data_IF_470325304258
#
_entry.id   IF_470325304258
#
_cell.length_a   1.000
_cell.length_b   1.000
_cell.length_c   1.000
_cell.angle_alpha   90.00
_cell.angle_beta   90.00
_cell.angle_gamma   90.00
#
_symmetry.space_group_name_H-M   'P 1'
#
loop_
_entity.id
_entity.type
_entity.pdbx_description
1 polymer ?
#
# COMPACT_ATOMS: atom_id res chain seq x y z
N UNK A 1 29.55 34.18 41.36
CA UNK A 1 27.97 34.16 40.49
C UNK A 1 28.21 33.53 39.57
N UNK A 2 27.84 32.25 39.47
CA UNK A 2 28.58 31.31 38.21
C UNK A 2 26.74 30.65 38.22
N UNK A 3 26.15 30.65 37.02
CA UNK A 3 24.91 30.25 36.83
C UNK A 3 24.94 28.50 35.92
N UNK A 4 24.27 27.98 36.69
CA UNK A 4 24.02 26.46 36.27
C UNK A 4 23.26 26.59 34.89
N UNK A 5 24.01 25.11 34.33
CA UNK A 5 22.98 25.27 32.90
C UNK A 5 22.18 24.22 33.02
N UNK A 6 21.19 24.49 32.44
CA UNK A 6 19.86 23.63 32.19
C UNK A 6 20.08 22.43 31.36
N UNK A 7 20.18 20.87 32.15
CA UNK A 7 20.59 20.05 31.74
C UNK A 7 19.28 19.22 31.17
N UNK A 8 18.90 19.21 29.62
CA UNK A 8 17.14 18.58 29.35
C UNK A 8 17.34 17.30 29.80
N UNK A 9 16.44 16.65 30.35
CA UNK A 9 16.20 15.26 30.59
C UNK A 9 16.25 13.83 29.45
N UNK A 10 16.99 13.21 29.32
CA UNK A 10 16.49 11.72 28.43
C UNK A 10 14.90 11.88 28.76
N UNK A 11 14.27 11.77 27.30
CA UNK A 11 13.18 11.29 27.17
C UNK A 11 12.98 9.99 27.08
N UNK A 12 12.45 9.10 28.20
CA UNK A 12 12.23 7.68 28.34
C UNK A 12 10.97 7.51 28.52
N UNK A 13 10.26 6.32 27.71
CA UNK A 13 8.99 5.40 28.08
C UNK A 13 7.90 5.64 26.93
N UNK A 14 8.06 5.05 26.25
CA UNK A 14 6.62 4.33 25.92
C UNK A 14 7.61 2.77 25.17
N UNK A 15 8.04 1.59 25.52
CA UNK A 15 7.99 0.52 24.81
C UNK A 15 7.30 -0.19 25.14
N UNK A 16 6.13 -0.36 24.17
CA UNK A 16 4.90 -1.33 23.72
C UNK A 16 5.62 -2.07 22.98
N UNK A 17 6.62 -2.98 23.34
CA UNK A 17 7.30 -4.01 22.35
C UNK A 17 7.65 -5.25 22.23
N UNK A 18 6.57 -5.97 22.73
CA UNK A 18 6.50 -7.39 22.84
C UNK A 18 6.56 -8.00 21.40
N UNK A 19 5.69 -8.48 20.92
CA UNK A 19 5.42 -9.03 20.18
C UNK A 19 6.28 -9.17 18.21
N UNK A 20 5.97 -8.14 17.69
CA UNK A 20 6.49 -8.25 16.42
C UNK A 20 8.00 -8.16 16.40
N UNK A 21 8.83 -7.35 17.23
CA UNK A 21 10.13 -7.24 17.51
C UNK A 21 10.65 -8.62 17.68
N UNK A 22 10.13 -9.50 18.32
CA UNK A 22 11.31 -10.71 18.80
C UNK A 22 10.36 -11.99 17.92
N UNK A 23 10.00 -12.00 16.98
CA UNK A 23 9.29 -12.33 15.63
C UNK A 23 10.40 -12.39 14.60
N UNK A 24 10.99 -11.10 14.31
CA UNK A 24 11.46 -10.28 13.66
C UNK A 24 13.13 -10.82 14.07
N UNK A 25 13.67 -10.84 15.81
CA UNK A 25 14.65 -11.24 15.97
C UNK A 25 15.43 -12.11 15.62
N UNK A 26 14.28 -13.37 15.74
CA UNK A 26 13.93 -15.13 15.23
C UNK A 26 14.29 -14.70 14.25
N UNK A 27 13.68 -13.95 13.09
CA UNK A 27 13.98 -14.55 11.44
C UNK A 27 14.71 -13.77 11.15
N UNK A 28 15.71 -12.29 11.35
CA UNK A 28 16.42 -12.33 11.28
C UNK A 28 18.10 -13.09 11.06
N UNK A 29 17.99 -14.15 12.23
CA UNK A 29 18.88 -14.86 12.52
C UNK A 29 19.28 -15.45 11.49
N UNK A 30 18.14 -15.90 10.28
CA UNK A 30 18.80 -16.19 8.89
C UNK A 30 20.21 -16.07 8.14
N UNK A 31 20.16 -14.72 8.20
CA UNK A 31 20.50 -13.72 7.22
C UNK A 31 22.36 -14.38 7.49
N UNK A 32 22.40 -14.45 9.67
CA UNK A 32 23.84 -15.38 9.44
C UNK A 32 24.15 -16.65 8.65
N UNK A 33 23.35 -16.88 8.02
CA UNK A 33 23.53 -18.35 7.86
C UNK A 33 23.62 -18.64 6.61
N UNK A 34 23.93 -17.35 5.85
CA UNK A 34 23.75 -17.37 4.17
C UNK A 34 24.87 -18.00 3.78
N UNK A 35 25.82 -18.22 4.19
CA UNK A 35 26.88 -19.05 4.15
C UNK A 35 26.79 -19.83 3.45
N UNK A 36 26.11 -20.59 4.38
CA UNK A 36 25.54 -21.93 4.60
C UNK A 36 24.48 -22.66 3.40
N UNK A 37 23.97 -21.10 2.62
CA UNK A 37 22.76 -21.73 1.84
C UNK A 37 23.31 -22.08 0.13
N UNK A 38 24.40 -23.08 -0.07
CA UNK A 38 24.88 -23.75 -1.46
C UNK A 38 24.59 -22.70 -2.74
N UNK A 39 25.15 -21.83 -2.56
CA UNK A 39 25.00 -20.83 -3.90
C UNK A 39 23.66 -19.60 -3.77
N UNK A 40 22.92 -19.65 -2.59
CA UNK A 40 21.57 -19.12 -2.29
C UNK A 40 22.37 -17.55 -1.02
N UNK A 41 21.39 -17.26 -1.63
CA UNK A 41 21.20 -15.32 -0.41
C UNK A 41 20.66 -15.80 0.50
N UNK A 42 20.51 -15.33 1.85
CA UNK A 42 18.93 -15.36 2.74
C UNK A 42 18.86 -14.04 2.96
N UNK A 43 17.58 -14.04 2.81
CA UNK A 43 16.50 -12.91 2.67
C UNK A 43 15.51 -12.73 4.22
N UNK A 44 15.23 -11.61 4.52
CA UNK A 44 14.09 -11.46 5.51
C UNK A 44 12.96 -10.33 5.31
N UNK A 45 11.81 -10.42 5.35
CA UNK A 45 11.09 -9.65 4.54
C UNK A 45 10.10 -9.28 5.55
N UNK A 46 9.41 -8.19 6.43
CA UNK A 46 8.45 -7.68 7.27
C UNK A 46 7.98 -6.35 6.48
N UNK A 47 6.89 -6.69 6.57
CA UNK A 47 5.68 -5.45 6.09
C UNK A 47 4.35 -5.79 6.59
N UNK A 48 3.41 -4.58 5.72
CA UNK A 48 1.79 -4.88 6.22
C UNK A 48 1.06 -5.17 5.14
N UNK A 49 1.29 -5.94 3.99
CA UNK A 49 0.69 -6.40 2.61
C UNK A 49 0.96 -5.03 1.88
N UNK A 50 1.45 -3.93 2.22
CA UNK A 50 1.63 -3.24 0.75
C UNK A 50 2.93 -2.74 0.92
N UNK A 51 3.52 -2.32 2.16
CA UNK A 51 5.23 -1.66 2.08
C UNK A 51 5.64 -2.86 2.64
N UNK A 52 7.22 -2.57 2.15
CA UNK A 52 8.19 -3.69 2.98
C UNK A 52 9.41 -3.20 2.87
N UNK A 53 10.09 -3.59 3.87
CA UNK A 53 11.36 -3.74 4.12
C UNK A 53 12.24 -5.18 4.05
N UNK A 54 13.45 -5.48 3.57
CA UNK A 54 13.64 -6.55 2.78
C UNK A 54 15.54 -6.54 3.41
N UNK A 55 15.53 -7.40 4.61
CA UNK A 55 16.94 -7.35 4.57
C UNK A 55 17.73 -8.38 3.99
N UNK A 56 18.85 -8.45 3.56
CA UNK A 56 19.09 -9.35 2.47
C UNK A 56 20.80 -9.90 2.61
N UNK A 57 21.50 -10.89 2.64
CA UNK A 57 22.77 -11.13 2.27
C UNK A 57 23.52 -12.60 1.99
N UNK A 58 23.66 -12.17 0.62
CA UNK A 58 24.66 -13.26 -0.18
C UNK A 58 25.58 -13.96 0.30
N UNK A 59 25.85 -14.95 0.09
CA UNK A 59 27.31 -15.55 -0.15
C UNK A 59 28.55 -14.94 0.10
N UNK A 60 29.33 -14.83 0.73
CA UNK A 60 30.47 -13.35 0.79
C UNK A 60 30.28 -12.41 0.33
N UNK A 61 29.27 -11.85 0.55
CA UNK A 61 28.78 -10.48 1.07
C UNK A 61 29.24 -9.96 2.61
N UNK A 62 30.29 -9.15 2.65
CA UNK A 62 30.53 -8.32 3.97
C UNK A 62 29.88 -7.70 4.81
N UNK A 63 28.34 -7.29 3.80
CA UNK A 63 27.51 -6.27 4.57
C UNK A 63 26.00 -7.54 4.59
N UNK A 64 24.82 -6.52 5.35
CA UNK A 64 23.83 -6.86 4.91
C UNK A 64 23.22 -5.40 4.16
N UNK A 65 22.43 -5.91 3.34
CA UNK A 65 21.90 -5.00 2.38
C UNK A 65 20.31 -4.96 2.70
N UNK A 66 20.09 -3.94 3.38
CA UNK A 66 18.36 -3.53 3.35
C UNK A 66 18.00 -2.73 2.63
N UNK A 67 16.97 -2.87 2.20
CA UNK A 67 16.31 -2.16 0.84
C UNK A 67 14.74 -2.41 1.50
N UNK A 68 14.12 -0.82 1.08
CA UNK A 68 12.86 -0.41 1.36
C UNK A 68 11.83 0.52 0.88
N UNK A 69 10.49 -0.34 0.55
CA UNK A 69 10.11 0.49 -0.56
C UNK A 69 10.09 1.64 -1.06
N UNK A 70 10.34 1.89 -2.69
CA UNK A 70 9.90 3.23 -2.87
C UNK A 70 9.15 3.45 -4.20
N UNK A 71 9.12 4.69 -4.83
CA UNK A 71 8.03 4.86 -5.69
C UNK A 71 7.95 4.00 -7.25
N UNK A 72 9.26 3.68 -7.52
CA UNK A 72 9.42 3.51 -8.57
C UNK A 72 8.59 2.08 -8.97
N UNK A 73 8.77 1.07 -7.96
CA UNK A 73 8.62 -0.38 -8.06
C UNK A 73 7.10 -0.15 -7.12
N UNK A 74 6.55 0.84 -6.54
CA UNK A 74 5.80 0.90 -5.18
C UNK A 74 4.71 2.29 -6.06
N UNK A 75 3.99 2.50 -6.71
CA UNK A 75 3.53 3.90 -7.48
C UNK A 75 3.07 4.90 -6.22
N UNK A 76 2.07 3.81 -5.27
CA UNK A 76 1.53 4.70 -4.68
C UNK A 76 2.43 5.40 -3.30
N UNK A 77 3.08 4.81 -3.47
CA UNK A 77 4.40 5.34 -2.10
C UNK A 77 4.77 7.07 -3.02
N UNK A 78 4.40 7.66 -3.37
CA UNK A 78 4.53 9.06 -3.55
C UNK A 78 3.74 9.56 -2.85
N UNK A 79 2.60 9.16 -2.44
CA UNK A 79 1.71 10.02 -1.14
C UNK A 79 2.22 9.03 0.47
N UNK A 80 2.94 7.87 0.53
CA UNK A 80 3.15 7.64 1.42
C UNK A 80 4.66 8.36 2.30
N UNK A 81 5.19 8.32 1.16
CA UNK A 81 6.49 9.27 1.54
C UNK A 81 6.41 10.56 1.42
N UNK A 82 6.24 11.04 2.52
CA UNK A 82 6.29 12.70 2.87
C UNK A 82 7.36 12.92 3.01
N UNK A 83 7.66 14.38 2.85
CA UNK A 83 9.23 15.33 3.32
C UNK A 83 9.73 14.78 4.64
N UNK A 84 8.65 14.38 5.80
CA UNK A 84 9.49 14.23 6.85
C UNK A 84 9.82 12.66 6.99
N UNK A 85 8.74 11.91 6.34
CA UNK A 85 8.72 10.35 6.04
C UNK A 85 10.11 9.97 5.38
N UNK A 86 10.80 10.69 4.65
CA UNK A 86 12.04 10.63 3.98
C UNK A 86 13.29 11.01 4.37
N UNK A 87 13.10 11.73 5.51
CA UNK A 87 13.99 12.35 5.93
C UNK A 87 14.28 11.22 7.41
N UNK A 88 13.26 10.92 7.54
CA UNK A 88 13.31 9.53 9.17
C UNK A 88 13.87 8.41 7.94
N UNK A 89 13.84 7.72 7.36
CA UNK A 89 14.48 6.62 6.13
C UNK A 89 15.91 7.39 6.48
N UNK A 90 15.96 8.78 6.10
CA UNK A 90 17.42 9.29 5.41
C UNK A 90 18.34 9.25 7.13
N UNK A 91 17.79 9.65 8.15
CA UNK A 91 17.87 9.77 9.71
C UNK A 91 18.74 7.82 10.36
N UNK A 92 17.70 7.16 9.82
CA UNK A 92 18.55 5.49 9.47
C UNK A 92 19.14 5.23 9.39
N UNK A 93 19.72 5.87 7.72
CA UNK A 93 20.94 5.51 7.21
C UNK A 93 20.10 5.26 5.70
N UNK A 94 19.21 5.37 5.33
CA UNK A 94 19.10 5.12 4.06
C UNK A 94 19.53 5.77 2.81
N UNK A 95 19.93 5.61 1.70
CA UNK A 95 19.84 6.27 0.30
C UNK A 95 19.39 5.88 -0.64
N UNK A 96 18.74 6.43 -1.52
CA UNK A 96 17.71 6.19 -2.67
C UNK A 96 19.01 5.70 -3.77
N UNK A 97 18.41 4.74 -3.88
CA UNK A 97 19.10 3.87 -5.08
C UNK A 97 18.16 4.33 -6.33
N UNK A 98 18.77 4.96 -7.47
CA UNK A 98 17.82 5.30 -8.98
C UNK A 98 17.37 3.73 -9.68
N UNK A 99 18.04 2.73 -9.61
CA UNK A 99 17.88 1.45 -10.64
C UNK A 99 16.46 1.08 -9.96
N UNK A 100 16.31 0.54 -8.57
CA UNK A 100 15.60 0.10 -8.07
C UNK A 100 13.99 0.74 -7.96
N UNK A 101 14.76 2.30 -7.50
CA UNK A 101 13.34 3.23 -7.30
C UNK A 101 13.48 2.75 -5.32
N UNK A 102 14.32 2.12 -4.73
CA UNK A 102 14.25 1.59 -3.14
C UNK A 102 14.90 2.45 -2.66
N UNK A 103 15.10 2.34 -1.59
CA UNK A 103 15.77 3.00 -0.28
C UNK A 103 16.73 1.91 0.04
N UNK A 104 17.57 1.99 -0.51
CA UNK A 104 19.29 1.07 0.33
C UNK A 104 20.04 1.70 1.38
N UNK A 105 20.10 0.30 2.57
CA UNK A 105 21.32 1.09 3.60
C UNK A 105 21.64 -0.20 3.89
N UNK A 106 23.33 -0.19 3.77
CA UNK A 106 24.20 -0.96 3.91
C UNK A 106 24.73 -1.14 5.27
N UNK A 107 25.03 -2.40 5.77
CA UNK A 107 25.13 -2.56 7.05
C UNK A 107 25.92 -3.50 7.37
N UNK A 108 27.05 -2.95 8.42
CA UNK A 108 28.12 -3.75 8.88
C UNK A 108 27.40 -5.09 10.02
N UNK A 109 27.38 -6.51 9.73
CA UNK A 109 26.88 -7.38 10.48
C UNK A 109 27.10 -7.23 11.86
N UNK A 110 28.78 -6.87 12.49
CA UNK A 110 29.55 -6.83 13.18
C UNK A 110 28.74 -5.80 13.93
N UNK A 111 28.26 -4.77 13.85
CA UNK A 111 27.32 -3.65 14.60
C UNK A 111 26.28 -3.38 14.64
N UNK A 112 25.58 -4.48 14.13
CA UNK A 112 24.12 -4.88 13.31
C UNK A 112 23.57 -6.17 14.19
N UNK A 113 23.36 -6.75 15.27
CA UNK A 113 22.95 -8.04 16.03
C UNK A 113 21.64 -7.79 15.82
N UNK A 114 21.13 -9.09 15.81
CA UNK A 114 19.83 -9.48 15.80
C UNK A 114 18.83 -8.50 16.01
N UNK A 115 18.67 -8.07 17.59
CA UNK A 115 17.79 -7.17 18.14
C UNK A 115 17.35 -6.08 17.52
N UNK A 116 19.25 -5.41 17.12
CA UNK A 116 19.18 -3.65 16.89
C UNK A 116 18.61 -4.12 15.04
N UNK A 117 18.97 -4.69 14.24
CA UNK A 117 18.79 -4.83 13.13
C UNK A 117 17.34 -5.11 13.02
N UNK A 118 16.49 -6.16 13.75
CA UNK A 118 14.96 -6.41 13.42
C UNK A 118 14.61 -4.51 14.59
N UNK A 119 15.27 -4.08 15.50
CA UNK A 119 14.26 -2.73 15.65
C UNK A 119 14.45 -1.85 14.59
N UNK A 120 15.77 -1.67 13.73
CA UNK A 120 15.79 -1.35 12.76
C UNK A 120 14.51 -1.13 11.26
N UNK A 121 14.37 -2.37 11.00
CA UNK A 121 13.50 -2.40 10.50
C UNK A 121 11.80 -2.51 10.97
N UNK A 122 11.87 -2.56 12.25
CA UNK A 122 10.64 -2.00 12.45
C UNK A 122 10.43 -0.25 12.77
N UNK A 123 11.70 0.41 13.03
CA UNK A 123 11.73 1.91 12.91
C UNK A 123 11.57 2.15 11.18
N UNK A 124 12.23 1.50 10.68
CA UNK A 124 11.92 1.74 9.29
C UNK A 124 10.11 2.12 8.67
N UNK A 125 9.33 0.59 9.17
CA UNK A 125 7.61 0.63 8.76
C UNK A 125 6.84 1.38 9.53
N UNK A 126 7.32 1.52 11.07
CA UNK A 126 6.63 2.78 11.90
C UNK A 126 6.89 4.09 11.35
N UNK A 127 8.05 4.29 11.53
CA UNK A 127 9.02 5.94 11.16
C UNK A 127 8.67 6.47 9.92
N UNK A 128 9.20 5.55 8.83
CA UNK A 128 9.39 5.63 6.95
C UNK A 128 8.03 5.52 6.27
N UNK A 129 7.37 4.77 7.13
CA UNK A 129 5.70 4.53 6.51
C UNK A 129 4.82 4.82 7.25
N UNK A 130 4.55 4.73 8.80
CA UNK A 130 3.67 5.17 9.33
C UNK A 130 2.60 3.92 10.11
N UNK A 131 3.56 2.54 9.90
CA UNK A 131 2.95 1.16 9.99
C UNK A 131 2.43 1.22 11.02
N UNK A 132 1.40 0.33 11.72
CA UNK A 132 0.95 0.01 13.05
C UNK A 132 1.93 -1.12 13.13
N UNK A 133 2.39 -1.28 14.35
CA UNK A 133 3.11 -2.57 14.81
C UNK A 133 2.71 -3.36 14.99
N UNK A 134 1.11 -3.83 14.98
CA UNK A 134 0.71 -4.83 15.36
C UNK A 134 0.21 -5.27 13.96
N UNK A 135 0.47 -4.83 12.85
CA UNK A 135 0.03 -5.04 11.65
C UNK A 135 1.45 -5.90 10.94
N UNK A 136 2.50 -5.81 11.46
CA UNK A 136 3.58 -6.41 10.36
C UNK A 136 4.03 -7.63 10.62
N UNK A 137 3.80 -8.16 9.39
CA UNK A 137 4.20 -9.50 9.41
C UNK A 137 5.40 -9.68 9.12
N UNK A 138 6.09 -11.02 9.25
CA UNK A 138 7.69 -11.27 8.87
C UNK A 138 7.45 -12.50 7.78
N UNK A 139 8.28 -12.71 6.90
CA UNK A 139 8.54 -13.45 6.07
C UNK A 139 10.04 -13.59 6.15
N UNK A 140 10.83 -14.96 5.82
CA UNK A 140 12.13 -15.40 5.19
C UNK A 140 12.09 -16.31 4.39
N UNK A 141 13.18 -16.04 3.18
CA UNK A 141 13.22 -17.37 2.32
C UNK A 141 14.50 -16.86 2.05
N UNK A 142 14.51 -17.68 0.59
CA UNK A 142 16.07 -17.38 -0.15
C UNK A 142 16.18 -17.60 -1.09
N UNK A 143 17.03 -16.63 -2.33
CA UNK A 143 16.99 -16.05 -3.63
C UNK A 143 18.11 -16.20 -4.35
N UNK A 144 18.24 -16.71 -5.28
CA UNK A 144 19.87 -16.56 -6.20
C UNK A 144 20.82 -15.92 -6.16
N UNK A 145 22.25 -16.01 -5.66
CA UNK A 145 23.19 -15.71 -5.39
C UNK A 145 23.84 -14.90 -6.49
N UNK A 146 22.82 -13.86 -6.89
CA UNK A 146 23.40 -13.46 -8.34
C UNK A 146 23.85 -11.97 -8.45
N UNK A 147 24.09 -11.35 -9.35
CA UNK A 147 24.95 -9.73 -9.13
C UNK A 147 23.14 -8.66 -8.75
N UNK A 148 22.00 -9.25 -9.73
CA UNK A 148 21.08 -8.66 -10.17
C UNK A 148 19.76 -9.56 -9.64
N UNK A 149 19.22 -10.06 -8.73
CA UNK A 149 18.76 -11.12 -8.28
C UNK A 149 17.17 -10.61 -8.93
N UNK A 150 16.07 -11.78 -9.20
CA UNK A 150 15.10 -11.11 -10.03
C UNK A 150 14.21 -10.39 -8.78
N UNK A 151 13.45 -9.58 -9.07
CA UNK A 151 12.57 -8.72 -8.61
C UNK A 151 10.91 -8.53 -9.45
N UNK A 152 10.15 -8.75 -7.69
CA UNK A 152 8.74 -8.25 -8.14
C UNK A 152 8.42 -7.17 -9.15
N UNK A 153 7.81 -7.09 -9.83
CA UNK A 153 7.70 -6.05 -11.35
C UNK A 153 6.90 -4.65 -10.39
N UNK A 154 6.97 -3.57 -11.31
CA UNK A 154 6.45 -2.38 -10.47
C UNK A 154 4.60 -2.45 -10.75
N UNK A 155 4.27 -1.76 -10.03
CA UNK A 155 2.57 -1.56 -9.20
C UNK A 155 2.04 -2.85 -9.20
N UNK A 156 2.58 -4.31 -8.63
CA UNK A 156 2.60 -5.44 -7.66
C UNK A 156 2.51 -5.10 -6.58
N UNK A 157 1.68 -6.15 -5.77
CA UNK A 157 2.65 -6.18 -4.06
C UNK A 157 4.01 -5.80 -4.19
N UNK A 158 4.21 -5.24 -3.48
CA UNK A 158 5.73 -5.96 -3.39
C UNK A 158 7.25 -5.51 -4.23
N UNK A 159 6.10 -4.35 -5.05
CA UNK A 159 7.02 -4.02 -6.30
C UNK A 159 8.56 -3.80 -5.85
N UNK A 160 9.34 -4.02 -6.67
CA UNK A 160 10.88 -3.78 -6.54
C UNK A 160 11.62 -4.80 -5.47
N UNK A 161 10.64 -5.41 -4.22
CA UNK A 161 11.37 -6.41 -3.46
C UNK A 161 11.71 -7.52 -4.24
N UNK A 162 13.32 -8.30 -3.79
CA UNK A 162 13.58 -9.55 -4.34
C UNK A 162 13.13 -10.66 -4.23
N UNK A 163 12.50 -11.27 -5.37
CA UNK A 163 11.55 -12.20 -5.40
C UNK A 163 12.14 -13.37 -4.57
N UNK A 164 11.37 -13.94 -3.41
CA UNK A 164 12.41 -14.94 -2.88
C UNK A 164 11.12 -16.16 -2.48
N UNK A 165 11.06 -17.38 -1.96
CA UNK A 165 9.81 -18.47 -1.64
C UNK A 165 8.99 -18.78 -2.89
N UNK A 166 9.15 -18.93 -4.00
CA UNK A 166 8.41 -19.03 -5.38
C UNK A 166 7.76 -18.34 -5.81
N UNK A 167 7.27 -17.25 -5.12
CA UNK A 167 6.25 -15.70 -5.37
C UNK A 167 7.24 -15.45 -7.21
N UNK A 168 6.26 -16.53 -7.75
CA UNK A 168 6.35 -16.26 -9.20
C UNK A 168 7.55 -16.29 -9.81
N UNK A 169 8.55 -17.20 -9.55
CA UNK A 169 9.93 -16.99 -10.86
C UNK A 169 9.76 -17.69 -11.45
N UNK A 170 8.17 -17.93 -12.37
CA UNK A 170 8.20 -18.47 -13.78
C UNK A 170 8.89 -17.46 -14.67
N UNK A 171 8.07 -15.94 -14.62
CA UNK A 171 8.68 -15.15 -15.77
C UNK A 171 9.03 -13.44 -15.14
N UNK A 172 10.09 -14.08 -14.20
CA UNK A 172 10.53 -12.86 -13.70
C UNK A 172 12.73 -12.90 -14.13
N UNK A 173 12.70 -11.99 -15.28
CA UNK A 173 14.01 -11.84 -15.35
C UNK A 173 14.94 -11.36 -14.63
N UNK A 174 16.65 -11.97 -14.39
CA UNK A 174 17.39 -11.11 -13.68
C UNK A 174 17.42 -9.55 -14.10
N UNK A 175 17.15 -8.85 -12.96
CA UNK A 175 16.98 -7.37 -13.38
C UNK A 175 17.61 -6.75 -12.28
N UNK A 176 18.98 -5.71 -12.83
CA UNK A 176 19.14 -4.83 -11.69
C UNK A 176 18.32 -3.53 -11.39
N UNK A 177 17.42 -3.68 -12.06
CA UNK A 177 16.73 -2.04 -12.29
C UNK A 177 15.16 -2.89 -12.45
N UNK A 178 14.23 -1.62 -11.92
CA UNK A 178 12.91 -2.03 -11.78
C UNK A 178 12.54 -1.06 -12.92
N UNK A 179 11.75 -1.63 -14.34
CA UNK A 179 11.30 -0.67 -15.31
C UNK A 179 9.88 -0.22 -14.73
N UNK A 180 10.11 0.58 -14.07
CA UNK A 180 9.31 2.05 -13.44
C UNK A 180 8.43 2.08 -14.82
N UNK A 181 7.70 2.68 -14.24
CA UNK A 181 6.72 4.30 -14.98
C UNK A 181 7.62 5.14 -14.60
N UNK A 182 8.98 6.01 -15.51
CA UNK A 182 9.15 7.40 -15.16
C UNK A 182 7.72 8.25 -15.33
N UNK A 183 7.88 9.44 -14.39
CA UNK A 183 7.38 10.18 -14.10
C UNK A 183 6.07 10.80 -15.35
N UNK A 184 6.99 11.32 -16.12
CA UNK A 184 7.30 11.82 -17.31
C UNK A 184 6.86 11.26 -18.51
N UNK A 185 6.55 10.01 -18.46
CA UNK A 185 6.39 9.16 -19.77
C UNK A 185 4.73 9.31 -20.12
N UNK A 186 4.38 10.50 -20.17
CA UNK A 186 2.85 10.97 -20.43
C UNK A 186 2.43 10.38 -22.49
N UNK A 187 3.64 9.27 -22.59
CA UNK A 187 3.12 8.75 -24.19
C UNK A 187 2.86 7.58 -24.19
N UNK A 188 2.78 6.91 -23.10
CA UNK A 188 1.95 6.10 -22.33
C UNK A 188 1.03 5.41 -21.59
N UNK A 189 0.63 6.59 -21.46
CA UNK A 189 -0.94 7.20 -20.75
C UNK A 189 -1.79 7.11 -21.85
N UNK A 190 -2.78 6.00 -21.92
CA UNK A 190 -4.67 5.82 -22.34
C UNK A 190 -4.43 7.02 -22.83
N UNK A 191 -5.15 7.28 -24.13
CA UNK A 191 -5.49 8.31 -24.61
C UNK A 191 -6.96 9.18 -23.35
N UNK A 192 -6.82 10.61 -23.09
CA UNK A 192 -7.46 11.08 -22.61
C UNK A 192 -9.08 10.07 -22.93
N UNK A 193 -9.37 10.07 -22.06
CA UNK A 193 -11.14 9.45 -21.90
C UNK A 193 -11.98 10.17 -22.57
N UNK A 194 -12.81 10.00 -23.41
CA UNK A 194 -13.52 10.92 -24.56
C UNK A 194 -14.63 11.09 -23.57
N UNK A 195 -14.79 12.73 -23.20
CA UNK A 195 -15.88 13.26 -22.67
C UNK A 195 -17.07 12.56 -23.09
N UNK A 196 -18.08 12.60 -22.51
CA UNK A 196 -19.28 11.52 -23.43
C UNK A 196 -20.38 12.47 -23.21
N UNK A 197 -20.77 13.11 -24.19
CA UNK A 197 -21.99 14.10 -24.41
C UNK A 197 -22.94 13.77 -24.15
N UNK A 198 -23.70 14.35 -23.02
CA UNK A 198 -24.86 13.91 -22.39
C UNK A 198 -25.79 15.15 -21.87
N UNK A 199 -26.52 14.86 -22.16
CA UNK A 199 -28.14 15.54 -22.09
C UNK A 199 -28.38 16.13 -20.57
N UNK A 200 -28.23 16.68 -19.45
CA UNK A 200 -28.69 16.96 -18.59
C UNK A 200 -29.80 16.31 -17.99
N UNK A 201 -30.74 16.11 -18.58
CA UNK A 201 -32.59 15.56 -17.99
C UNK A 201 -31.50 13.78 -18.31
N UNK A 202 -31.27 13.36 -19.10
CA UNK A 202 -31.07 11.86 -18.85
C UNK A 202 -29.51 11.84 -18.25
N UNK A 203 -29.10 12.60 -17.66
CA UNK A 203 -27.51 12.69 -16.50
C UNK A 203 -28.75 12.95 -14.94
N UNK A 204 -29.63 13.34 -14.64
CA UNK A 204 -30.58 13.45 -13.62
C UNK A 204 -30.90 12.21 -13.28
N UNK A 205 -31.87 11.60 -14.53
CA UNK A 205 -32.36 10.10 -14.42
C UNK A 205 -31.58 8.91 -14.12
N UNK A 206 -30.30 8.76 -14.63
CA UNK A 206 -29.41 8.43 -14.68
C UNK A 206 -28.78 7.71 -13.19
N UNK A 207 -28.18 9.36 -12.47
CA UNK A 207 -27.86 9.62 -11.33
C UNK A 207 -28.65 8.86 -10.13
N UNK A 208 -30.18 9.29 -10.73
CA UNK A 208 -31.00 8.58 -9.44
C UNK A 208 -30.94 6.82 -9.50
N UNK A 209 -31.04 6.77 -11.20
CA UNK A 209 -31.00 5.15 -11.15
C UNK A 209 -29.53 4.39 -10.21
N UNK A 210 -28.48 5.21 -10.67
CA UNK A 210 -27.49 5.03 -9.61
C UNK A 210 -27.20 4.88 -8.43
N UNK A 211 -27.75 6.20 -7.98
CA UNK A 211 -27.98 5.90 -6.31
C UNK A 211 -29.00 4.93 -5.75
N UNK A 212 -29.88 4.60 -6.56
CA UNK A 212 -31.30 3.33 -6.01
C UNK A 212 -30.03 2.21 -6.30
N UNK A 213 -29.49 1.74 -7.52
CA UNK A 213 -28.77 0.34 -7.49
C UNK A 213 -27.48 0.30 -6.62
N UNK A 214 -27.02 1.10 -6.09
CA UNK A 214 -25.75 1.50 -4.74
C UNK A 214 -26.99 1.49 -3.88
N UNK A 215 -27.50 1.59 -3.07
CA UNK A 215 -28.86 1.73 -1.99
C UNK A 215 -29.23 -0.04 -2.23
N UNK A 216 -29.37 -0.59 -2.99
CA UNK A 216 -30.03 -1.53 -2.93
C UNK A 216 -28.55 -2.83 -3.03
N UNK A 217 -27.52 -1.99 -3.28
CA UNK A 217 -26.25 -2.78 -2.91
C UNK A 217 -25.87 -3.02 -1.84
N UNK A 218 -25.99 -1.93 -0.84
CA UNK A 218 -25.73 -1.56 0.31
C UNK A 218 -26.76 -2.19 1.29
N UNK A 219 -28.44 -2.05 0.82
CA UNK A 219 -29.15 -3.16 1.65
C UNK A 219 -28.45 -4.62 1.51
N UNK A 220 -27.93 -4.92 0.51
CA UNK A 220 -27.79 -6.53 0.33
C UNK A 220 -26.37 -6.70 1.17
N UNK A 221 -25.46 -5.62 1.03
CA UNK A 221 -23.97 -5.55 2.10
C UNK A 221 -24.68 -6.16 3.41
N UNK A 222 -25.91 -5.07 3.99
CA UNK A 222 -25.77 -5.23 5.42
C UNK A 222 -26.97 -6.33 5.96
N UNK A 223 -27.43 -6.97 4.79
CA UNK A 223 -28.46 -8.16 5.16
C UNK A 223 -28.16 -9.55 5.87
N UNK A 224 -26.70 -9.80 6.23
CA UNK A 224 -26.36 -10.55 7.02
C UNK A 224 -24.97 -9.67 7.92
N UNK A 225 -25.62 -11.00 8.64
CA UNK A 225 -25.15 -10.72 10.70
C UNK A 225 -23.59 -11.08 10.61
N UNK A 226 -22.25 -10.33 11.14
CA UNK A 226 -21.32 -10.89 11.46
C UNK A 226 -20.06 -10.30 10.37
N UNK A 227 -18.48 -10.15 10.73
CA UNK A 227 -17.59 -10.01 9.91
C UNK A 227 -17.73 -10.48 8.52
N UNK A 228 -16.60 -10.01 7.77
CA UNK A 228 -16.20 -10.51 6.62
C UNK A 228 -16.86 -11.54 5.30
N UNK A 229 -18.42 -11.43 5.56
CA UNK A 229 -19.00 -12.09 4.54
C UNK A 229 -19.24 -11.75 3.14
N UNK A 230 -19.57 -10.38 2.82
CA UNK A 230 -19.92 -9.92 1.82
C UNK A 230 -19.59 -8.54 1.82
N UNK A 231 -18.78 -8.14 0.24
CA UNK A 231 -17.89 -7.20 -0.72
C UNK A 231 -19.55 -6.88 -1.98
N UNK A 232 -19.10 -5.60 -2.17
CA UNK A 232 -19.54 -4.93 -3.34
C UNK A 232 -18.59 -4.52 -4.30
N UNK A 233 -18.95 -4.47 -5.71
CA UNK A 233 -17.83 -3.48 -6.30
C UNK A 233 -18.69 -2.89 -7.29
N UNK A 234 -18.32 -1.42 -7.10
CA UNK A 234 -19.57 -0.72 -8.16
C UNK A 234 -18.98 -0.31 -9.09
N UNK A 235 -19.57 -0.48 -10.74
CA UNK A 235 -18.01 -0.15 -11.29
C UNK A 235 -19.26 0.55 -12.39
N UNK A 236 -18.03 1.78 -13.09
CA UNK A 236 -18.28 2.18 -14.32
C UNK A 236 -17.65 2.31 -15.50
N UNK A 237 -17.41 1.09 -16.23
CA UNK A 237 -16.66 0.70 -16.99
C UNK A 237 -14.95 0.40 -16.07
N UNK A 238 -14.09 1.11 -16.56
CA UNK A 238 -12.99 0.71 -16.35
C UNK A 238 -12.89 1.49 -14.66
N UNK A 239 -13.59 1.92 -14.04
CA UNK A 239 -13.40 2.78 -13.10
C UNK A 239 -14.15 2.05 -11.71
N UNK A 240 -13.53 1.25 -10.58
CA UNK A 240 -14.67 0.77 -9.56
C UNK A 240 -14.60 1.72 -7.94
N UNK A 241 -15.46 1.18 -7.41
CA UNK A 241 -15.51 1.39 -6.04
C UNK A 241 -15.60 -0.41 -5.30
N UNK A 242 -14.58 -0.34 -4.56
CA UNK A 242 -15.11 -1.27 -3.46
C UNK A 242 -15.14 -1.52 -2.40
N UNK A 243 -16.28 -1.97 -2.05
CA UNK A 243 -16.93 -2.03 -0.05
C UNK A 243 -16.89 -3.75 0.49
N UNK A 244 -16.66 -3.72 1.09
CA UNK A 244 -17.01 -4.45 2.04
C UNK A 244 -17.69 -4.09 3.34
N UNK A 245 -17.98 -5.41 4.39
CA UNK A 245 -18.48 -5.51 5.47
C UNK A 245 -17.37 -6.16 6.35
N UNK A 246 -16.23 -5.64 6.83
CA UNK A 246 -15.58 -6.40 7.29
C UNK A 246 -15.33 -6.44 9.06
N UNK A 247 -16.09 -5.22 9.54
CA UNK A 247 -17.06 -5.68 10.79
C UNK A 247 -17.68 -4.03 11.70
N UNK A 248 -18.63 -4.54 12.59
CA UNK A 248 -19.35 -3.25 12.68
C UNK A 248 -18.53 -2.75 13.52
N UNK A 249 -18.71 -0.94 13.53
CA UNK A 249 -19.97 -0.17 13.15
C UNK A 249 -19.47 0.51 11.50
N UNK A 250 -18.42 0.28 11.21
CA UNK A 250 -18.21 0.93 9.81
C UNK A 250 -18.32 -0.05 8.08
N UNK A 251 -18.18 0.53 7.17
CA UNK A 251 -18.13 0.29 5.68
C UNK A 251 -16.99 0.69 5.32
N UNK A 252 -15.60 0.09 4.95
CA UNK A 252 -14.63 0.32 4.36
C UNK A 252 -14.98 0.52 2.70
N UNK A 253 -14.56 1.53 2.46
CA UNK A 253 -14.48 1.36 0.50
C UNK A 253 -13.35 1.86 0.38
N UNK A 254 -12.84 1.10 -0.80
CA UNK A 254 -11.85 1.72 -1.57
C UNK A 254 -12.16 2.15 -2.71
N UNK A 255 -11.38 3.48 -3.50
CA UNK A 255 -11.29 3.92 -4.14
C UNK A 255 -10.38 3.73 -5.31
N UNK A 256 -10.61 2.92 -6.27
CA UNK A 256 -9.05 2.95 -7.20
C UNK A 256 -8.55 4.23 -7.36
N UNK A 257 -6.95 4.06 -7.08
CA UNK A 257 -6.31 5.08 -7.55
C UNK A 257 -5.53 5.12 -9.13
N UNK A 258 -4.98 6.26 -9.02
CA UNK A 258 -4.17 6.55 -10.65
C UNK A 258 -2.80 5.43 -10.46
N UNK A 259 -2.42 4.86 -9.47
CA UNK A 259 -1.37 4.20 -8.92
C UNK A 259 -1.63 3.34 -9.10
N UNK A 260 -2.82 2.37 -9.03
CA UNK A 260 -3.15 1.08 -8.79
C UNK A 260 -3.64 0.83 -10.28
N UNK A 261 -4.73 1.89 -10.75
CA UNK A 261 -4.78 1.61 -12.49
C UNK A 261 -4.50 3.06 -13.07
N UNK A 262 -3.37 2.81 -13.87
CA UNK A 262 -3.08 4.33 -15.07
C UNK A 262 -3.76 4.59 -15.37
N UNK A 263 -4.65 4.20 -16.16
CA UNK A 263 -6.10 4.97 -17.02
C UNK A 263 -6.24 5.90 -16.54
N UNK A 264 -6.51 6.08 -14.51
CA UNK A 264 -6.69 6.94 -14.03
C UNK A 264 -6.40 8.04 -13.74
N UNK A 265 -5.32 8.30 -14.62
CA UNK A 265 -3.77 9.63 -14.31
C UNK A 265 -4.44 10.51 -14.72
N UNK A 266 -5.33 10.64 -15.87
CA UNK A 266 -5.88 12.01 -16.88
C UNK A 266 -7.34 12.72 -15.62
N UNK A 267 -7.51 11.68 -15.15
CA UNK A 267 -8.87 11.79 -14.05
C UNK A 267 -8.87 12.08 -12.61
N UNK A 268 -8.20 11.36 -12.02
CA UNK A 268 -7.66 11.48 -10.34
C UNK A 268 -6.56 12.24 -10.68
N UNK A 269 -6.64 13.99 -10.72
CA UNK A 269 -5.67 14.43 -10.39
C UNK A 269 -5.25 14.67 -8.70
N UNK A 270 -4.35 15.72 -8.38
CA UNK A 270 -4.00 16.07 -7.06
C UNK A 270 -5.02 16.81 -6.56
N UNK A 271 -5.95 17.57 -7.47
CA UNK A 271 -7.06 18.22 -7.09
C UNK A 271 -7.70 17.12 -6.74
N UNK A 272 -8.59 16.52 -7.44
CA UNK A 272 -9.38 15.59 -7.19
C UNK A 272 -8.79 14.36 -5.98
N UNK A 273 -8.13 14.22 -6.08
CA UNK A 273 -7.33 13.80 -4.51
C UNK A 273 -7.73 14.46 -3.02
N UNK A 274 -7.26 15.80 -3.03
CA UNK A 274 -7.99 16.82 -2.20
C UNK A 274 -9.06 16.64 -1.73
N UNK A 275 -10.38 16.62 -3.01
CA UNK A 275 -11.43 16.67 -2.46
C UNK A 275 -12.02 14.91 -2.22
N UNK A 276 -11.60 14.28 -2.02
CA UNK A 276 -11.74 13.20 -1.36
C UNK A 276 -11.37 13.00 -0.36
N UNK A 277 -9.87 13.71 0.36
CA UNK A 277 -9.82 13.73 1.24
C UNK A 277 -10.40 14.38 2.31
N UNK A 278 -11.34 15.56 1.67
CA UNK A 278 -12.36 16.61 2.56
C UNK A 278 -13.79 15.46 2.67
N UNK A 279 -13.47 14.25 1.80
CA UNK A 279 -14.70 13.48 1.90
C UNK A 279 -14.21 12.44 2.80
N UNK A 280 -13.51 12.30 3.43
CA UNK A 280 -13.22 11.47 4.52
C UNK A 280 -11.89 10.31 3.77
N UNK A 281 -12.32 9.89 2.81
CA UNK A 281 -10.81 9.29 1.59
C UNK A 281 -9.51 10.03 2.07
N UNK A 282 -8.91 8.55 3.04
CA UNK A 282 -7.57 8.72 2.74
C UNK A 282 -6.76 8.50 1.95
N UNK A 283 -5.90 9.70 1.37
CA UNK A 283 -4.92 9.24 -0.17
C UNK A 283 -4.06 7.85 -0.26
N UNK A 284 -3.67 7.43 -1.30
CA UNK A 284 -2.97 5.97 -1.43
C UNK A 284 -1.72 6.03 -0.62
N UNK A 285 -1.32 4.81 0.07
CA UNK A 285 -0.12 4.82 0.37
C UNK A 285 -0.12 3.50 1.48
N UNK A 286 -1.15 3.62 2.40
CA UNK A 286 -1.16 2.52 3.38
C UNK A 286 -1.81 1.48 2.40
N UNK A 287 -2.82 1.65 2.03
CA UNK A 287 -3.21 1.00 0.50
C UNK A 287 -2.80 1.63 -0.53
N UNK A 288 -2.97 0.60 -1.81
CA UNK A 288 -2.82 1.02 -3.03
C UNK A 288 -4.06 1.80 -3.82
N UNK A 289 -5.39 2.16 -3.16
CA UNK A 289 -6.75 2.69 -3.24
C UNK A 289 -6.81 3.76 -2.50
N UNK A 290 -7.79 4.93 -2.63
CA UNK A 290 -8.16 5.80 -1.55
C UNK A 290 -9.10 4.90 -0.69
N UNK A 291 -8.51 4.72 0.76
CA UNK A 291 -9.69 4.41 1.72
C UNK A 291 -10.49 5.00 2.68
N UNK A 292 -12.01 5.27 2.66
CA UNK A 292 -12.66 5.80 3.40
C UNK A 292 -13.72 4.46 4.12
N UNK A 293 -14.55 5.13 5.08
CA UNK A 293 -15.24 4.32 5.66
C UNK A 293 -16.61 5.28 6.20
N UNK A 294 -17.90 4.37 5.66
CA UNK A 294 -19.08 4.61 6.07
C UNK A 294 -19.61 4.56 7.63
N UNK A 295 -19.42 5.17 8.51
CA UNK A 295 -20.62 4.49 9.76
C UNK A 295 -21.77 4.10 10.00
N UNK A 296 -22.33 2.74 9.97
CA UNK A 296 -23.36 2.51 9.87
C UNK A 296 -24.18 3.00 11.13
N UNK A 297 -23.73 3.90 11.65
CA UNK A 297 -24.81 4.98 13.01
C UNK A 297 -25.03 6.54 11.77
N UNK A 298 -24.22 6.42 10.98
CA UNK A 298 -24.65 7.77 11.00
C UNK A 298 -25.60 8.15 9.53
N UNK A 299 -26.59 6.75 8.66
CA UNK A 299 -27.55 7.22 8.21
C UNK A 299 -28.56 5.90 8.18
N UNK A 300 -28.44 5.79 6.59
CA UNK A 300 -29.14 4.66 5.88
C UNK A 300 -28.88 4.17 4.95
N UNK A 301 -29.15 2.73 4.26
CA UNK A 301 -28.33 2.95 2.41
C UNK A 301 -28.67 4.14 1.55
N UNK A 302 -29.63 4.74 1.63
CA UNK A 302 -29.75 5.76 0.87
C UNK A 302 -28.68 7.09 1.07
N UNK A 303 -28.85 7.20 1.73
CA UNK A 303 -27.64 8.09 2.69
C UNK A 303 -26.08 7.80 1.81
N UNK A 304 -26.02 6.68 2.49
CA UNK A 304 -24.20 6.17 2.18
C UNK A 304 -24.68 5.99 0.69
N UNK A 305 -25.36 5.17 0.02
CA UNK A 305 -25.27 5.21 -1.78
C UNK A 305 -25.20 7.19 -2.33
N UNK A 306 -25.82 8.31 -1.54
CA UNK A 306 -25.29 9.49 -2.07
C UNK A 306 -24.75 10.10 -1.87
N UNK A 307 -23.35 9.32 -0.72
CA UNK A 307 -22.32 9.66 -0.64
C UNK A 307 -21.06 9.23 -1.21
N UNK A 308 -21.63 7.71 -1.78
CA UNK A 308 -21.11 6.38 -2.81
C UNK A 308 -21.23 7.51 -4.08
N UNK A 309 -22.30 7.97 -4.25
CA UNK A 309 -22.44 8.87 -5.56
C UNK A 309 -21.76 9.98 -5.83
N UNK A 310 -21.24 10.49 -4.99
CA UNK A 310 -20.84 11.95 -4.54
C UNK A 310 -19.22 11.96 -4.99
N UNK A 311 -18.61 10.81 -3.88
CA UNK A 311 -16.97 10.40 -4.20
C UNK A 311 -16.84 9.44 -5.38
N UNK A 312 -18.24 9.19 -6.47
CA UNK A 312 -17.56 8.58 -7.62
C UNK A 312 -17.54 9.64 -8.67
N UNK A 313 -18.89 11.02 -8.40
CA UNK A 313 -18.43 11.67 -9.10
C UNK A 313 -17.19 12.66 -8.96
N UNK A 314 -16.36 12.96 -7.72
CA UNK A 314 -16.12 13.61 -7.31
C UNK A 314 -14.63 12.85 -7.71
N UNK A 315 -14.42 11.50 -7.97
CA UNK A 315 -12.77 10.69 -8.04
C UNK A 315 -13.17 10.20 -9.82
N UNK A 316 -13.95 10.24 -10.68
CA UNK A 316 -14.17 9.64 -11.76
C UNK A 316 -15.62 10.64 -13.12
N UNK A 317 -15.61 11.66 -12.10
CA UNK A 317 -16.51 13.01 -13.06
C UNK A 317 -17.42 12.18 -13.62
N UNK A 318 -17.38 12.59 -15.05
CA UNK A 318 -18.75 12.24 -15.77
C UNK A 318 -18.89 10.82 -16.09
N UNK A 319 -17.69 10.14 -15.64
CA UNK A 319 -17.35 8.75 -16.02
C UNK A 319 -18.76 8.26 -14.99
N UNK A 320 -18.73 8.66 -13.87
CA UNK A 320 -19.69 8.22 -12.72
C UNK A 320 -21.37 8.43 -13.14
N UNK A 321 -21.40 9.19 -14.08
CA UNK A 321 -22.63 9.44 -14.51
C UNK A 321 -23.41 8.24 -15.82
N UNK A 322 -22.60 7.55 -15.98
CA UNK A 322 -22.76 6.10 -16.88
C UNK A 322 -23.35 4.85 -15.47
N UNK A 323 -24.24 4.12 -16.18
CA UNK A 323 -25.17 3.29 -15.37
C UNK A 323 -24.00 2.10 -14.51
N UNK A 324 -24.40 2.45 -12.97
CA UNK A 324 -23.38 1.82 -12.31
C UNK A 324 -23.58 -0.14 -12.50
N UNK A 325 -22.48 -0.72 -12.33
CA UNK A 325 -22.53 -2.27 -12.66
C UNK A 325 -22.29 -2.75 -11.04
N UNK A 326 -23.66 -3.49 -10.62
CA UNK A 326 -22.99 -3.64 -8.76
C UNK A 326 -22.86 -5.33 -9.57
N UNK A 327 -21.43 -5.43 -8.95
CA UNK A 327 -20.99 -7.16 -8.46
C UNK A 327 -21.29 -7.51 -6.95
N UNK A 328 -21.64 -8.42 -6.83
CA UNK A 328 -21.45 -9.09 -5.17
C UNK A 328 -21.17 -10.24 -4.86
N UNK A 329 -19.94 -10.01 -4.07
CA UNK A 329 -19.49 -11.22 -3.85
C UNK A 329 -19.49 -11.31 -1.95
N UNK A 330 -19.82 -13.02 -2.12
CA UNK A 330 -20.32 -13.69 -1.26
C UNK A 330 -18.72 -14.49 -0.53
N UNK A 331 -18.55 -15.25 0.46
CA UNK A 331 -17.82 -16.12 1.17
C UNK A 331 -18.19 -17.38 0.71
N UNK A 332 -17.57 -18.48 -0.05
CA UNK A 332 -17.83 -19.61 -0.49
C UNK A 332 -18.55 -20.25 0.93
N UNK A 333 -20.57 -20.26 0.63
CA UNK A 333 -21.36 -21.29 1.51
C UNK A 333 -22.33 -20.59 1.54
N UNK A 334 -22.42 -18.94 1.46
CA UNK A 334 -23.65 -17.97 1.85
C UNK A 334 -24.31 -17.92 0.45
N UNK A 335 -25.88 -18.16 0.25
CA UNK A 335 -26.88 -18.35 -0.58
C UNK A 335 -27.82 -17.17 0.01
#
# INVERSE_FOLDING_TARGET
MWAPAMAFPPIAGAHAKGAPQEALTKAVAVLAHADQMDGRGAAVEAHDGDQFVQCRRAPHEPIITCEAAGPRGQPWMRHALSKKRRANLKELGYVSDRKTGNFVARLDPSEWPNDKLAGFMVATLVGGYDVDSSDIVTETGSYPAVACPPRNPAGHDFGGEIAFNDRSQKDLEENCEVAGMDDEDESRLPKPLKSIPMDSGKAEDLMKQNVKEIGDAYTWLLGVSGPGRRGVVLSWGEFHIQCSKTAEPVIPCEIESAEANPTLRSVITAAVGRKLNKMGFREPGYSKNYIGWFRLNDGKPENWAWSMMQAALTAFGGYAIQPVTVERRAAKGET
#
